data_IF_832727290180
#
_entry.id   IF_832727290180
#
_cell.length_a   1.000
_cell.length_b   1.000
_cell.length_c   1.000
_cell.angle_alpha   90.00
_cell.angle_beta   90.00
_cell.angle_gamma   90.00
#
_symmetry.space_group_name_H-M   'P 1'
#
loop_
_entity.id
_entity.type
_entity.pdbx_description
1 polymer ?
#
# COMPACT_ATOMS: atom_id res chain seq x y z
N UNK A 1 3.67 3.56 -29.12
CA UNK A 1 4.77 4.28 -28.35
C UNK A 1 3.14 6.12 -28.26
N UNK A 2 2.35 6.14 -29.00
CA UNK A 2 1.27 7.28 -28.56
C UNK A 2 0.50 7.09 -27.30
N UNK A 3 0.00 5.83 -27.52
CA UNK A 3 -0.97 5.09 -26.08
C UNK A 3 -0.09 5.28 -24.71
N UNK A 4 1.01 5.10 -24.92
CA UNK A 4 1.96 5.01 -23.57
C UNK A 4 1.92 6.95 -22.96
N UNK A 5 2.09 7.66 -23.92
CA UNK A 5 2.62 9.25 -23.40
C UNK A 5 0.93 9.69 -22.96
N UNK A 6 -0.46 9.15 -23.68
CA UNK A 6 -1.68 9.51 -23.05
C UNK A 6 -2.00 9.15 -21.22
N UNK A 7 -1.53 8.09 -21.27
CA UNK A 7 -1.47 7.19 -20.18
C UNK A 7 -0.72 7.92 -18.95
N UNK A 8 0.12 8.93 -19.58
CA UNK A 8 1.62 9.55 -18.51
C UNK A 8 1.04 11.09 -18.90
N UNK A 9 -0.06 11.71 -19.59
CA UNK A 9 -0.48 12.57 -19.86
C UNK A 9 -1.36 13.00 -18.82
N UNK A 10 -2.07 11.80 -18.23
CA UNK A 10 -3.30 12.04 -17.29
C UNK A 10 -2.73 12.31 -16.14
N UNK A 11 -2.45 13.53 -15.41
CA UNK A 11 -1.77 13.53 -14.06
C UNK A 11 -2.82 12.73 -12.63
N UNK A 12 -4.33 12.98 -12.94
CA UNK A 12 -4.54 11.90 -11.70
C UNK A 12 -4.55 10.79 -12.11
N UNK A 13 -4.15 10.23 -12.99
CA UNK A 13 -3.78 8.27 -13.27
C UNK A 13 -1.72 8.50 -12.69
N UNK A 14 -1.20 9.36 -12.91
CA UNK A 14 -0.01 9.16 -12.25
C UNK A 14 0.15 9.21 -10.39
N UNK A 15 -0.88 9.86 -10.68
CA UNK A 15 -1.09 10.11 -8.77
C UNK A 15 -1.18 8.64 -8.21
N UNK A 16 -2.02 7.91 -8.66
CA UNK A 16 -2.45 6.57 -8.29
C UNK A 16 -1.41 5.34 -8.52
N UNK A 17 -0.54 6.00 -9.57
CA UNK A 17 0.68 4.67 -10.03
C UNK A 17 1.54 4.98 -8.85
N UNK A 18 1.66 6.38 -8.49
CA UNK A 18 2.69 6.39 -7.12
C UNK A 18 2.15 6.52 -5.86
N UNK A 19 1.04 5.87 -5.63
CA UNK A 19 0.37 5.38 -4.93
C UNK A 19 0.81 4.15 -4.98
N UNK A 20 0.63 3.02 -5.78
CA UNK A 20 0.62 1.99 -6.29
C UNK A 20 2.46 1.66 -5.86
N UNK A 21 3.08 1.99 -6.54
CA UNK A 21 4.63 2.38 -5.96
C UNK A 21 4.89 2.54 -4.55
N UNK A 22 4.65 3.41 -3.88
CA UNK A 22 5.04 3.51 -2.49
C UNK A 22 4.30 2.47 -1.73
N UNK A 23 2.99 1.74 -1.91
CA UNK A 23 2.20 0.66 -1.07
C UNK A 23 2.87 -0.36 -1.35
N UNK A 24 3.17 -0.71 -2.37
CA UNK A 24 3.75 -2.02 -2.53
C UNK A 24 5.43 -2.33 -1.91
N UNK A 25 5.99 -0.78 -2.26
CA UNK A 25 7.32 -0.80 -2.17
C UNK A 25 7.00 -1.37 -0.68
N UNK A 26 6.87 -0.21 0.35
CA UNK A 26 5.95 -0.47 1.58
C UNK A 26 5.79 -1.87 1.93
N UNK A 27 4.80 -2.36 1.40
CA UNK A 27 4.94 -3.73 1.80
C UNK A 27 5.63 -4.68 1.80
N UNK A 28 6.52 -4.95 0.79
CA UNK A 28 7.64 -5.57 0.44
C UNK A 28 8.83 -5.06 1.49
N UNK A 29 8.88 -4.32 1.68
CA UNK A 29 10.18 -3.60 2.77
C UNK A 29 9.59 -4.39 4.18
N UNK A 30 8.44 -4.36 4.42
CA UNK A 30 7.66 -4.91 5.80
C UNK A 30 8.49 -6.13 5.64
N UNK A 31 7.91 -7.15 4.52
CA UNK A 31 7.67 -8.28 4.56
C UNK A 31 9.27 -8.55 4.30
N UNK A 32 9.76 -8.17 3.93
CA UNK A 32 11.36 -9.04 3.35
C UNK A 32 11.99 -8.95 5.16
N UNK A 33 11.85 -7.64 5.61
CA UNK A 33 12.77 -7.40 6.76
C UNK A 33 12.50 -7.85 8.40
N UNK A 34 11.11 -8.02 8.26
CA UNK A 34 10.21 -8.50 9.65
C UNK A 34 11.09 -10.03 10.01
N UNK A 35 11.36 -10.73 9.15
CA UNK A 35 11.97 -12.44 9.36
C UNK A 35 13.17 -12.13 10.10
N UNK A 36 13.82 -11.08 9.69
CA UNK A 36 15.30 -11.00 10.36
C UNK A 36 15.10 -10.35 11.96
N UNK A 37 14.12 -9.33 12.17
CA UNK A 37 13.74 -8.76 13.37
C UNK A 37 13.21 -9.82 14.29
N UNK A 38 12.58 -11.03 13.67
CA UNK A 38 12.00 -12.37 14.43
C UNK A 38 12.84 -12.98 14.58
N UNK A 39 14.05 -13.03 14.02
CA UNK A 39 14.71 -14.34 14.35
C UNK A 39 15.85 -13.77 15.08
N UNK A 40 15.91 -12.61 14.92
CA UNK A 40 17.06 -11.96 16.22
C UNK A 40 16.57 -12.01 17.34
N UNK A 41 17.45 -11.45 18.62
CA UNK A 41 16.87 -11.96 19.76
C UNK A 41 16.21 -9.83 19.93
N UNK A 42 15.11 -10.11 21.05
CA UNK A 42 14.55 -10.94 22.00
C UNK A 42 13.87 -11.90 21.42
N UNK A 43 13.59 -12.00 20.00
CA UNK A 43 12.44 -12.63 20.07
C UNK A 43 12.94 -14.87 19.39
N UNK A 44 13.98 -14.54 18.94
CA UNK A 44 14.85 -15.49 18.73
C UNK A 44 13.73 -16.53 18.06
N UNK A 45 12.64 -16.19 17.33
CA UNK A 45 11.69 -17.18 16.06
C UNK A 45 12.57 -18.30 15.75
N UNK A 46 11.54 -19.93 15.61
CA UNK A 46 12.62 -20.21 14.63
C UNK A 46 11.53 -19.87 12.90
N UNK A 47 12.59 -20.33 11.93
CA UNK A 47 12.31 -20.20 10.79
C UNK A 47 10.71 -21.09 10.24
N UNK A 48 10.44 -22.17 11.07
CA UNK A 48 9.01 -22.54 10.71
C UNK A 48 7.72 -21.34 11.28
N UNK A 49 8.10 -21.09 12.51
CA UNK A 49 7.09 -19.84 13.06
C UNK A 49 7.06 -18.63 12.16
N UNK A 50 7.99 -18.29 11.55
CA UNK A 50 8.47 -16.99 10.76
C UNK A 50 7.49 -16.79 9.55
N UNK A 51 7.84 -18.64 9.14
CA UNK A 51 7.10 -18.82 7.67
C UNK A 51 5.61 -19.19 8.00
N UNK A 52 5.26 -19.01 8.72
CA UNK A 52 3.62 -18.59 9.22
C UNK A 52 2.88 -17.61 9.27
N UNK A 53 4.19 -16.48 9.14
CA UNK A 53 3.50 -15.32 8.66
C UNK A 53 2.63 -14.95 7.55
N UNK A 54 3.10 -15.72 6.69
CA UNK A 54 2.44 -15.70 5.24
C UNK A 54 0.85 -16.26 5.86
N UNK A 55 0.61 -16.82 6.52
CA UNK A 55 -0.90 -17.12 7.08
C UNK A 55 -1.41 -15.72 6.97
N UNK A 56 -0.87 -14.71 7.30
CA UNK A 56 -1.53 -12.69 7.32
C UNK A 56 -2.19 -12.74 5.99
N UNK A 57 -1.60 -12.96 4.65
CA UNK A 57 -1.86 -12.98 3.40
C UNK A 57 -3.55 -13.18 3.22
N UNK A 58 -4.11 -14.37 4.02
CA UNK A 58 -5.88 -14.61 4.31
C UNK A 58 -6.47 -13.76 4.50
N UNK A 59 -6.11 -12.68 5.59
CA UNK A 59 -6.47 -12.10 6.03
C UNK A 59 -6.82 -10.84 5.03
N UNK A 60 -6.01 -10.62 4.16
CA UNK A 60 -5.43 -9.16 3.14
C UNK A 60 -6.04 -9.92 2.01
N UNK A 61 -6.65 -11.32 1.57
CA UNK A 61 -7.61 -11.41 0.38
C UNK A 61 -9.74 -11.15 0.58
N UNK A 62 -9.07 -11.73 2.14
CA UNK A 62 -10.77 -10.69 2.57
C UNK A 62 -11.37 -9.42 2.59
N UNK A 63 -9.82 -8.43 2.58
CA UNK A 63 -9.39 -7.35 2.82
C UNK A 63 -10.11 -6.73 1.60
N UNK A 64 -9.74 -7.49 0.06
CA UNK A 64 -9.41 -6.71 -1.13
C UNK A 64 -11.02 -6.53 -1.27
N UNK A 65 -11.71 -7.89 -1.30
CA UNK A 65 -13.30 -8.17 -1.67
C UNK A 65 -13.64 -6.53 -1.00
N UNK A 66 -13.33 -6.82 0.66
CA UNK A 66 -14.44 -6.03 1.39
C UNK A 66 -14.18 -4.83 1.25
N UNK A 67 -13.27 -4.00 1.30
CA UNK A 67 -12.21 -2.63 0.83
C UNK A 67 -13.47 -2.58 -0.76
N UNK A 68 -12.98 -3.13 -1.85
CA UNK A 68 -13.59 -3.22 -2.95
C UNK A 68 -14.79 -2.74 -2.98
N UNK A 69 -16.33 -3.88 -2.57
CA UNK A 69 -17.44 -3.81 -2.41
C UNK A 69 -17.47 -1.88 -1.47
N UNK A 70 -16.50 -1.55 -0.02
CA UNK A 70 -16.85 -0.45 0.20
C UNK A 70 -16.75 0.49 -0.74
N UNK A 71 -15.79 0.44 -1.50
CA UNK A 71 -15.24 1.33 -2.40
C UNK A 71 -16.49 2.00 -3.43
N UNK A 72 -17.31 0.82 -3.74
CA UNK A 72 -18.26 1.40 -5.01
C UNK A 72 -19.44 1.97 -4.32
N UNK A 73 -19.78 2.04 -2.82
CA UNK A 73 -20.58 2.37 -1.85
C UNK A 73 -20.49 3.67 -1.45
N UNK A 74 -19.03 4.08 -1.32
CA UNK A 74 -18.58 5.07 -0.65
C UNK A 74 -17.95 6.31 -1.18
N UNK A 75 -17.55 5.86 -2.60
CA UNK A 75 -16.03 6.11 -3.51
C UNK A 75 -14.76 5.80 -3.16
N UNK A 76 -14.23 5.57 -4.44
CA UNK A 76 -12.92 4.88 -4.22
C UNK A 76 -11.59 6.13 -3.35
N UNK A 77 -11.81 7.56 -3.11
CA UNK A 77 -10.78 7.82 -2.61
C UNK A 77 -10.96 7.76 -1.01
N UNK A 78 -12.47 7.85 -0.70
CA UNK A 78 -12.96 7.83 0.60
C UNK A 78 -12.00 6.41 1.42
N UNK A 79 -12.75 5.66 0.70
CA UNK A 79 -12.05 3.92 1.11
C UNK A 79 -10.70 3.67 0.77
N UNK A 80 -10.10 4.30 0.36
CA UNK A 80 -8.40 4.42 -0.21
C UNK A 80 -7.96 4.99 1.00
N UNK A 81 -8.26 6.03 1.69
CA UNK A 81 -8.08 7.17 2.51
C UNK A 81 -8.22 5.70 3.85
N UNK A 82 -9.23 4.96 4.13
CA UNK A 82 -9.67 4.40 5.04
C UNK A 82 -8.30 3.26 5.19
N UNK A 83 -8.48 2.72 4.09
CA UNK A 83 -7.64 1.39 3.91
C UNK A 83 -5.87 1.71 4.00
N UNK A 84 -5.47 2.96 3.69
CA UNK A 84 -4.13 3.82 3.91
C UNK A 84 -3.81 3.90 5.50
N UNK A 85 -4.99 4.46 6.19
CA UNK A 85 -4.82 4.42 7.84
C UNK A 85 -4.78 2.89 8.27
N UNK A 86 -6.06 2.23 8.30
CA UNK A 86 -5.60 1.04 8.36
C UNK A 86 -3.85 0.43 8.19
N UNK A 87 -3.39 0.61 7.16
CA UNK A 87 -1.78 0.06 6.68
C UNK A 87 -0.78 0.58 7.80
N UNK A 88 -1.11 2.38 7.57
CA UNK A 88 -0.24 2.76 8.84
C UNK A 88 -0.15 2.61 10.22
N UNK A 89 -1.52 2.40 11.01
CA UNK A 89 -1.69 1.85 12.06
C UNK A 89 -1.16 0.45 12.43
N UNK A 90 -1.05 -0.20 11.34
CA UNK A 90 -0.46 -1.75 11.73
C UNK A 90 0.91 -1.38 11.17
N UNK A 91 1.67 -0.78 10.43
CA UNK A 91 2.78 -0.72 10.44
C UNK A 91 3.61 -0.09 11.99
N UNK A 92 2.61 0.78 12.65
CA UNK A 92 3.04 1.67 14.10
C UNK A 92 3.02 1.07 15.09
N UNK A 93 2.00 -0.38 14.92
CA UNK A 93 1.69 -1.45 15.97
C UNK A 93 3.07 -2.20 16.23
N UNK A 94 3.84 -2.65 14.94
CA UNK A 94 5.03 -3.57 14.90
C UNK A 94 5.98 -2.78 15.48
N UNK A 95 5.94 -1.42 15.91
CA UNK A 95 7.02 -1.00 16.74
C UNK A 95 7.40 -1.56 17.95
N UNK A 96 5.73 -1.82 18.24
CA UNK A 96 6.16 -2.33 20.09
C UNK A 96 6.49 -3.77 20.03
N UNK A 97 7.44 -3.47 21.58
CA UNK A 97 7.83 -4.67 21.68
C UNK A 97 7.29 -5.92 21.93
N UNK A 98 6.24 -6.45 22.57
CA UNK A 98 5.41 -7.46 22.68
C UNK A 98 5.31 -7.93 21.20
N UNK A 99 5.70 -9.53 21.45
CA UNK A 99 5.80 -10.18 19.80
C UNK A 99 3.97 -10.27 19.98
N UNK A 100 3.08 -10.22 20.31
CA UNK A 100 2.08 -10.69 19.54
C UNK A 100 1.37 -9.12 18.97
N UNK A 101 1.75 -7.52 19.35
CA UNK A 101 1.58 -6.65 18.46
C UNK A 101 2.35 -7.19 16.94
N UNK A 102 3.45 -7.53 16.83
CA UNK A 102 4.18 -7.85 15.54
C UNK A 102 3.21 -8.59 14.50
N UNK A 103 2.41 -9.22 15.30
CA UNK A 103 1.71 -10.63 14.49
C UNK A 103 0.15 -9.67 14.35
N UNK A 104 -0.26 -8.82 15.24
CA UNK A 104 -1.43 -8.22 14.90
C UNK A 104 -1.11 -7.05 14.21
N UNK A 105 -0.01 -6.40 14.25
CA UNK A 105 0.65 -5.20 13.63
C UNK A 105 0.67 -5.67 12.10
N UNK A 106 1.43 -6.80 11.73
CA UNK A 106 1.35 -7.15 10.74
C UNK A 106 -0.47 -7.67 9.81
N UNK A 107 -0.96 -7.93 10.48
CA UNK A 107 -2.38 -8.39 10.23
C UNK A 107 -3.24 -7.31 9.54
N UNK A 108 -2.80 -6.28 10.52
CA UNK A 108 -3.76 -5.30 10.47
C UNK A 108 -2.98 -4.33 8.95
N UNK A 109 -1.65 -4.33 8.92
CA UNK A 109 -0.89 -3.91 7.73
C UNK A 109 -1.34 -4.19 6.48
N UNK A 110 -1.34 -5.72 6.64
CA UNK A 110 -2.06 -6.71 5.21
C UNK A 110 -3.19 -6.34 4.86
N UNK A 111 -3.83 -6.32 5.75
CA UNK A 111 -5.48 -6.05 5.76
C UNK A 111 -5.72 -4.52 4.83
N UNK A 112 -4.78 -3.36 4.93
CA UNK A 112 -5.11 -2.39 4.82
C UNK A 112 -3.95 -2.31 3.50
N UNK A 113 -3.20 -2.57 3.63
CA UNK A 113 -2.46 -2.71 1.96
C UNK A 113 -3.04 -3.70 0.90
N UNK A 114 -3.58 -4.61 0.94
CA UNK A 114 -4.32 -5.13 -0.04
C UNK A 114 -5.82 -4.87 -0.28
N UNK A 115 -6.54 -4.27 0.84
CA UNK A 115 -7.28 -3.41 0.44
C UNK A 115 -6.92 -2.19 -0.41
N UNK A 116 -5.89 -1.33 0.48
CA UNK A 116 -5.83 -0.02 -0.79
C UNK A 116 -5.80 -0.82 -2.49
N UNK A 117 -4.80 -1.44 -2.52
CA UNK A 117 -4.83 -2.23 -3.65
C UNK A 117 -5.96 -1.86 -4.07
N UNK A 118 -6.64 -2.50 -4.21
CA UNK A 118 -7.88 -3.55 -4.64
C UNK A 118 -8.73 -2.04 -5.47
N UNK A 119 -9.02 -1.18 -4.34
CA UNK A 119 -9.41 0.06 -4.31
C UNK A 119 -8.69 1.09 -5.23
N UNK A 120 -7.44 0.92 -5.36
CA UNK A 120 -6.60 1.68 -6.66
C UNK A 120 -6.73 1.21 -7.82
N UNK A 121 -6.54 0.01 -7.64
CA UNK A 121 -6.37 -0.56 -9.00
C UNK A 121 -8.09 -0.89 -9.79
N UNK A 122 -9.11 -0.50 -9.06
CA UNK A 122 -10.57 -0.49 -9.74
C UNK A 122 -10.53 0.92 -9.93
N UNK A 123 -9.73 1.37 -8.91
CA UNK A 123 -10.34 3.34 -9.17
C UNK A 123 -9.48 3.58 -10.70
N UNK A 124 -7.86 3.12 -10.67
CA UNK A 124 -7.35 3.26 -12.85
C UNK A 124 -8.57 2.82 -13.39
N UNK A 125 -9.37 1.79 -13.52
CA UNK A 125 -10.28 1.83 -14.74
C UNK A 125 -11.62 2.86 -14.44
N UNK A 126 -11.69 3.35 -13.54
CA UNK A 126 -13.11 4.37 -13.32
C UNK A 126 -12.41 5.68 -14.23
N UNK A 127 -10.95 6.40 -13.91
CA UNK A 127 -10.63 7.61 -13.95
C UNK A 127 -10.14 7.26 -15.67
N UNK A 128 -9.74 6.35 -16.16
CA UNK A 128 -9.61 6.33 -17.89
C UNK A 128 -10.48 6.02 -18.41
N UNK A 129 -11.14 6.60 -19.03
CA UNK A 129 -12.02 6.55 -20.29
C UNK A 129 -11.50 6.37 -21.42
N UNK A 130 -10.56 6.05 -21.66
CA UNK A 130 -9.59 5.32 -23.04
C UNK A 130 -9.30 4.16 -22.96
N UNK A 131 -7.98 3.41 -22.74
CA UNK A 131 -7.28 2.12 -23.39
C UNK A 131 -7.35 1.86 -21.59
N UNK A 132 -8.02 1.10 -20.93
CA UNK A 132 -7.99 0.54 -19.41
C UNK A 132 -7.23 -0.76 -19.46
N UNK A 133 -7.02 -1.35 -20.13
CA UNK A 133 -5.71 -2.34 -20.05
C UNK A 133 -4.63 -1.85 -20.02
N UNK A 134 -4.08 -0.78 -20.66
CA UNK A 134 -2.65 -0.11 -20.95
C UNK A 134 -2.39 0.62 -19.53
N UNK A 135 -3.64 1.25 -19.06
CA UNK A 135 -3.82 2.08 -17.92
C UNK A 135 -3.40 0.86 -16.45
N UNK A 136 -4.19 -0.04 -16.80
CA UNK A 136 -4.02 -1.69 -15.79
C UNK A 136 -2.62 -1.95 -15.42
N UNK A 137 -2.10 -1.94 -16.97
CA UNK A 137 -0.84 -1.98 -16.80
C UNK A 137 0.06 -1.12 -16.53
N UNK A 138 0.27 -0.68 -16.73
CA UNK A 138 1.23 1.23 -16.19
C UNK A 138 0.43 1.11 -14.67
N UNK A 139 -0.55 0.74 -13.84
CA UNK A 139 -0.41 0.58 -12.77
C UNK A 139 0.25 -0.54 -11.83
N UNK A 140 0.22 -1.57 -12.81
CA UNK A 140 1.33 -3.34 -12.58
C UNK A 140 2.70 -2.65 -12.36
N UNK A 141 3.33 -1.51 -13.23
CA UNK A 141 4.17 -1.23 -13.67
C UNK A 141 5.39 -0.96 -12.31
N UNK A 142 4.39 0.05 -12.22
CA UNK A 142 4.75 0.92 -10.58
C UNK A 142 4.38 0.40 -9.75
N UNK A 143 3.87 -0.76 -9.68
CA UNK A 143 3.47 -1.55 -8.41
C UNK A 143 4.62 -2.25 -8.10
N UNK A 144 4.83 -3.23 -9.36
CA UNK A 144 6.33 -3.98 -9.10
C UNK A 144 7.55 -3.26 -8.93
N UNK A 145 7.68 -1.82 -9.58
CA UNK A 145 8.62 -1.21 -9.18
C UNK A 145 9.36 -0.71 -8.00
N UNK A 146 8.06 -0.15 -7.52
CA UNK A 146 7.80 0.16 -6.00
C UNK A 146 8.36 -1.18 -5.38
N UNK A 147 7.56 -2.09 -5.62
CA UNK A 147 7.88 -3.45 -4.81
C UNK A 147 9.87 -4.07 -4.88
N UNK A 148 10.40 -3.39 -6.26
CA UNK A 148 11.80 -3.82 -6.31
C UNK A 148 12.75 -3.00 -5.80
N UNK A 149 12.25 -1.66 -5.58
CA UNK A 149 13.27 -0.25 -5.19
C UNK A 149 12.93 0.06 -3.79
N UNK A 150 11.32 0.57 -3.16
CA UNK A 150 11.49 0.34 -2.02
C UNK A 150 11.93 -0.85 -1.14
N UNK A 151 11.59 -2.06 -1.46
CA UNK A 151 11.88 -3.35 -0.78
C UNK A 151 13.22 -3.77 -0.49
N UNK A 152 14.17 -2.90 -1.69
CA UNK A 152 15.69 -2.79 -1.58
C UNK A 152 16.26 -2.16 -0.75
N UNK A 153 15.65 -0.81 -0.61
CA UNK A 153 15.79 0.65 0.12
C UNK A 153 15.69 0.47 1.95
N UNK A 154 14.71 -0.40 1.95
CA UNK A 154 14.26 -0.94 3.41
C UNK A 154 15.48 -1.78 3.91
N UNK A 155 16.64 -2.03 3.72
CA UNK A 155 17.78 -2.44 4.14
C UNK A 155 18.38 -1.48 4.33
N UNK A 156 18.58 -0.46 3.47
CA UNK A 156 19.66 0.29 4.44
C UNK A 156 19.15 1.28 5.62
N UNK A 157 17.58 1.12 5.78
CA UNK A 157 17.04 1.54 6.87
C UNK A 157 16.80 0.78 8.20
N UNK A 158 16.75 -0.21 7.67
CA UNK A 158 17.20 -1.63 8.91
C UNK A 158 18.53 -1.51 9.44
N UNK A 159 19.46 -1.28 8.49
CA UNK A 159 21.06 -1.46 8.36
C UNK A 159 21.11 0.12 9.69
N UNK A 160 21.08 0.96 9.31
CA UNK A 160 21.11 2.17 10.24
C UNK A 160 20.53 2.61 11.08
N UNK A 161 18.90 2.17 11.09
CA UNK A 161 18.18 2.59 12.30
C UNK A 161 16.83 1.46 12.64
N UNK A 162 17.86 0.25 12.56
CA UNK A 162 16.81 -1.11 12.79
C UNK A 162 15.49 -1.08 12.52
N UNK A 163 14.21 -2.01 13.47
CA UNK A 163 12.64 -1.81 12.82
C UNK A 163 12.22 -0.49 12.65
N UNK A 164 12.89 0.49 13.42
CA UNK A 164 12.28 1.67 14.18
C UNK A 164 12.48 2.48 12.31
N UNK A 165 14.02 1.99 11.83
CA UNK A 165 14.17 3.11 10.39
C UNK A 165 13.03 2.43 9.14
N UNK A 166 12.73 1.25 8.92
CA UNK A 166 12.09 0.65 8.02
C UNK A 166 10.71 1.11 8.21
N UNK A 167 9.77 0.91 9.65
CA UNK A 167 8.65 1.59 9.54
C UNK A 167 8.49 3.09 9.58
N UNK A 168 9.30 3.48 9.68
CA UNK A 168 9.99 5.42 9.38
C UNK A 168 9.56 5.49 8.09
N UNK A 169 10.51 4.56 7.59
CA UNK A 169 10.10 5.09 6.06
C UNK A 169 8.78 4.47 5.48
N UNK A 170 8.44 3.37 5.62
CA UNK A 170 6.90 3.07 5.62
C UNK A 170 6.42 4.12 5.78
N UNK A 171 6.15 4.85 6.95
CA UNK A 171 5.13 5.70 7.43
C UNK A 171 5.35 6.79 6.60
N UNK A 172 6.96 7.46 6.15
CA UNK A 172 6.14 8.44 5.25
C UNK A 172 5.73 8.44 3.89
N UNK A 173 6.40 6.96 3.46
CA UNK A 173 5.17 6.36 2.09
C UNK A 173 4.03 6.89 2.51
N UNK A 174 3.36 5.77 3.19
CA UNK A 174 1.49 6.17 3.72
C UNK A 174 1.13 7.84 3.58
N UNK A 175 2.26 8.45 4.53
CA UNK A 175 1.66 10.01 4.85
C UNK A 175 1.59 10.36 3.42
N UNK A 176 2.75 10.58 2.57
CA UNK A 176 2.58 10.78 1.13
C UNK A 176 1.20 10.17 0.06
N UNK A 177 1.36 8.92 0.60
CA UNK A 177 0.02 8.43 -0.07
C UNK A 177 -1.13 9.04 0.07
N UNK A 178 -1.48 9.49 1.55
CA UNK A 178 -2.18 9.94 1.90
C UNK A 178 -2.72 11.55 1.19
N UNK A 179 -2.02 12.25 1.39
CA UNK A 179 -1.67 13.57 0.92
C UNK A 179 -2.09 13.27 -0.28
N UNK A 180 -1.84 12.78 -1.23
CA UNK A 180 -1.94 12.03 -2.85
C UNK A 180 -3.40 11.99 -2.42
N UNK A 181 -3.80 10.79 -1.96
CA UNK A 181 -5.35 10.48 -2.30
C UNK A 181 -6.43 12.00 -1.58
N UNK A 182 -6.22 12.61 -0.62
CA UNK A 182 -7.25 13.36 -0.15
C UNK A 182 -6.77 14.87 -1.02
N UNK A 183 -5.83 14.92 -1.59
CA UNK A 183 -6.12 15.95 -2.91
C UNK A 183 -6.67 15.52 -4.16
N UNK A 184 -6.84 14.40 -4.65
CA UNK A 184 -7.64 13.31 -5.71
C UNK A 184 -9.07 13.66 -5.31
N UNK A 185 -9.34 13.25 -4.03
CA UNK A 185 -10.66 13.12 -4.10
C UNK A 185 -10.86 14.72 -3.65
N UNK A 186 -10.40 15.49 -3.29
CA UNK A 186 -10.78 16.72 -2.93
C UNK A 186 -11.35 17.80 -4.86
N UNK A 187 -10.29 16.97 -5.74
CA UNK A 187 -10.24 17.68 -6.98
C UNK A 187 -11.92 16.77 -7.83
N UNK A 188 -12.32 15.73 -7.48
CA UNK A 188 -12.92 15.05 -7.85
C UNK A 188 -14.22 15.48 -7.34
N UNK A 189 -14.20 15.86 -6.63
CA UNK A 189 -16.00 16.39 -5.53
C UNK A 189 -15.94 17.64 -6.32
N UNK A 190 -14.72 18.87 -6.66
CA UNK A 190 -14.90 20.13 -6.60
C UNK A 190 -15.43 19.80 -8.34
N UNK A 191 -15.49 18.65 -8.91
CA UNK A 191 -15.74 19.06 -10.12
C UNK A 191 -17.28 18.59 -10.78
N UNK A 192 -17.82 17.96 -9.43
CA UNK A 192 -18.78 17.23 -9.38
C UNK A 192 -20.22 18.47 -9.07
N UNK A 193 -19.07 19.77 -8.58
CA UNK A 193 -20.37 20.63 -7.89
C UNK A 193 -20.36 21.33 -8.83
N UNK A 194 -19.65 21.79 -10.25
CA UNK A 194 -20.10 22.68 -11.08
C UNK A 194 -21.00 22.15 -12.41
N UNK A 195 -20.99 20.81 -12.05
CA UNK A 195 -22.13 20.29 -13.25
C UNK A 195 -23.69 20.32 -12.86
N UNK A 196 -23.71 20.49 -11.89
CA UNK A 196 -25.37 20.63 -11.04
C UNK A 196 -25.75 21.93 -11.10
#
# INVERSE_FOLDING_TARGET
IKTFHTALANKKLLWIYLVAFLIMGSFVAVFNFISYVLLAPPYSLSQTVVGLLFVVYLFGTFSSTYMGRLSDQHGNGRVLILGLLIMLTGGLLTLLQPLVFKFIGLAIFTFGMLGSHSVACGWVGKLNQGDKAQSSSMYMFFYYAGASSLGTVGGVFLESYGWSGVIGMVAAAVIICLLVVVRLELAVSQHLLWHH
#
